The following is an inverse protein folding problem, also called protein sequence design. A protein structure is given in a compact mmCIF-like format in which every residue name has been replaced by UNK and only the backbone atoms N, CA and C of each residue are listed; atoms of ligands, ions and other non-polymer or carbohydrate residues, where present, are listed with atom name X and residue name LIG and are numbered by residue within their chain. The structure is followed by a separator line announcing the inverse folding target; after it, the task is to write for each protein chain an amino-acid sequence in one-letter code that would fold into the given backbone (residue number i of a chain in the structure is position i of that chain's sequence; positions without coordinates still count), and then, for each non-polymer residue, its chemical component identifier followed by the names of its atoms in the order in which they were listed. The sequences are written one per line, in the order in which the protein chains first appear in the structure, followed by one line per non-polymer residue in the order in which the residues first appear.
data_IF_546613055237
#
_entry.id   IF_546613055237
#
_cell.length_a   1.000
_cell.length_b   1.000
_cell.length_c   1.000
_cell.angle_alpha   90.00
_cell.angle_beta   90.00
_cell.angle_gamma   90.00
#
_symmetry.space_group_name_H-M   'P 1'
#
loop_
_entity.id
_entity.type
_entity.pdbx_description
1 polymer ?
#
# COMPACT_ATOMS: atom_id res chain seq x y z
N UNK A 1 24.30 -4.71 9.32
CA UNK A 1 24.58 -5.60 7.70
C UNK A 1 22.84 -5.83 7.10
N UNK A 2 23.05 -5.13 6.25
CA UNK A 2 21.19 -5.33 5.55
C UNK A 2 21.30 -6.82 4.98
N UNK A 3 20.47 -7.55 5.02
CA UNK A 3 19.95 -8.69 4.70
C UNK A 3 19.88 -8.93 3.21
N UNK A 4 20.67 -10.43 2.56
CA UNK A 4 21.14 -10.34 1.42
C UNK A 4 19.13 -10.38 0.52
N UNK A 5 19.59 -9.44 -0.58
CA UNK A 5 18.40 -9.64 -1.42
C UNK A 5 17.11 -8.53 -1.01
N UNK A 6 17.76 -7.59 -0.04
CA UNK A 6 16.92 -6.48 0.87
C UNK A 6 17.12 -5.32 0.60
N UNK A 7 16.19 -4.42 0.96
CA UNK A 7 16.80 -3.08 0.46
C UNK A 7 16.18 -2.31 1.92
N UNK A 8 17.47 -1.27 2.06
CA UNK A 8 16.78 0.00 3.18
C UNK A 8 15.49 0.48 2.84
N UNK A 9 15.00 1.07 3.05
CA UNK A 9 13.85 2.27 2.53
C UNK A 9 14.06 3.33 3.65
N UNK A 10 14.30 4.62 2.79
CA UNK A 10 13.59 6.01 3.95
C UNK A 10 12.22 6.83 3.33
N UNK A 11 11.20 6.19 4.14
CA UNK A 11 9.83 7.04 3.04
C UNK A 11 10.08 8.32 2.98
N UNK A 12 9.52 8.99 2.13
CA UNK A 12 8.91 10.03 1.46
C UNK A 12 7.70 10.77 1.63
N UNK A 13 6.73 9.66 1.20
CA UNK A 13 5.18 9.66 1.34
C UNK A 13 4.57 8.65 2.15
N UNK A 14 3.45 8.56 2.69
CA UNK A 14 2.24 7.27 2.72
C UNK A 14 0.90 7.66 2.84
N UNK A 15 0.24 7.06 2.01
CA UNK A 15 -1.55 7.29 2.71
C UNK A 15 -1.48 7.06 3.53
N UNK A 16 -2.58 7.42 3.92
CA UNK A 16 -3.37 7.38 5.30
C UNK A 16 -5.38 6.50 3.78
N UNK A 17 -5.17 5.18 4.35
CA UNK A 17 -7.34 5.23 3.84
C UNK A 17 -7.54 5.27 4.56
N UNK A 18 -8.46 6.47 4.76
CA UNK A 18 -9.93 6.87 5.17
C UNK A 18 -10.87 5.71 5.59
N UNK A 19 -10.98 4.62 4.73
CA UNK A 19 -11.91 3.68 4.91
C UNK A 19 -11.68 2.46 5.77
N UNK A 20 -9.92 1.79 5.23
CA UNK A 20 -9.89 0.61 5.99
C UNK A 20 -9.25 0.84 7.07
N UNK A 21 -7.68 2.26 7.01
CA UNK A 21 -7.29 2.40 8.28
C UNK A 21 -7.81 3.00 9.50
N UNK A 22 -9.02 4.14 8.96
CA UNK A 22 -10.08 4.40 10.47
C UNK A 22 -10.63 3.38 11.04
N UNK A 23 -11.62 2.36 10.49
CA UNK A 23 -11.60 1.34 11.18
C UNK A 23 -11.11 0.46 11.72
N UNK A 24 -9.69 0.14 11.52
CA UNK A 24 -8.87 -0.56 11.82
C UNK A 24 -8.13 0.20 13.23
N UNK A 25 -7.98 1.60 13.06
CA UNK A 25 -7.80 2.82 14.32
C UNK A 25 -8.55 2.70 14.99
N UNK A 26 -10.30 2.31 14.85
CA UNK A 26 -11.50 2.28 15.93
C UNK A 26 -11.60 0.91 16.50
N UNK A 27 -10.96 -0.42 15.84
CA UNK A 27 -11.03 -1.72 16.36
C UNK A 27 -12.05 -1.94 15.91
N UNK A 28 -12.87 -1.52 15.24
CA UNK A 28 -13.79 -1.89 14.29
C UNK A 28 -13.45 -3.08 13.53
N UNK A 29 -12.73 -3.02 12.57
CA UNK A 29 -12.21 -4.58 12.35
C UNK A 29 -11.51 -5.60 13.02
N UNK A 30 -11.00 -5.27 14.30
CA UNK A 30 -10.48 -6.06 15.25
C UNK A 30 -11.44 -6.75 16.24
N UNK A 31 -12.74 -6.49 16.50
CA UNK A 31 -14.14 -6.60 16.73
C UNK A 31 -15.01 -7.27 16.30
N UNK A 32 -14.78 -7.41 14.79
CA UNK A 32 -15.76 -7.85 13.95
C UNK A 32 -16.81 -9.19 14.68
N UNK A 33 -17.74 -9.58 14.73
CA UNK A 33 -17.71 -10.74 14.92
C UNK A 33 -17.68 -11.66 14.04
N UNK A 34 -17.08 -12.72 14.67
CA UNK A 34 -16.89 -13.95 13.61
C UNK A 34 -15.36 -14.10 13.09
N UNK A 35 -14.64 -12.92 13.91
CA UNK A 35 -13.03 -12.68 13.63
C UNK A 35 -12.39 -13.18 14.99
N UNK A 36 -12.39 -14.55 15.31
CA UNK A 36 -11.52 -15.12 16.08
C UNK A 36 -10.06 -14.34 16.33
N UNK A 37 -9.57 -13.15 15.78
CA UNK A 37 -8.17 -12.45 16.19
C UNK A 37 -6.78 -13.36 15.25
N UNK A 38 -7.31 -14.19 14.78
CA UNK A 38 -6.33 -15.51 13.87
C UNK A 38 -6.66 -14.86 12.18
N UNK A 39 -7.84 -14.03 11.85
CA UNK A 39 -8.07 -13.98 10.65
C UNK A 39 -6.82 -12.52 10.35
N UNK A 40 -6.23 -12.78 8.65
CA UNK A 40 -5.62 -11.80 8.46
C UNK A 40 -6.09 -10.45 7.75
N UNK A 41 -5.75 -9.81 8.53
CA UNK A 41 -5.99 -7.91 8.31
C UNK A 41 -6.40 -7.81 6.94
N UNK A 42 -5.17 -8.53 6.14
CA UNK A 42 -5.28 -8.30 4.58
C UNK A 42 -4.61 -9.79 4.07
N UNK A 43 -5.36 -10.39 3.10
CA UNK A 43 -4.40 -11.63 3.08
C UNK A 43 -3.95 -11.55 1.85
N UNK A 44 -4.15 -10.04 1.00
CA UNK A 44 -3.78 -9.44 -0.63
C UNK A 44 -2.30 -8.82 -0.33
N UNK A 45 -2.09 -8.53 0.92
CA UNK A 45 -0.88 -7.39 1.10
C UNK A 45 0.44 -7.76 1.79
N UNK A 46 1.12 -8.55 0.95
CA UNK A 46 2.68 -8.86 1.22
C UNK A 46 2.75 -8.27 2.50
N UNK A 47 3.27 -9.33 3.82
CA UNK A 47 3.76 -9.09 5.04
C UNK A 47 2.55 -8.81 5.96
N UNK A 48 1.35 -8.72 5.21
CA UNK A 48 0.17 -8.53 6.50
C UNK A 48 -1.17 -9.44 6.49
N UNK A 49 -0.67 -10.82 6.26
CA UNK A 49 -1.58 -11.99 6.19
C UNK A 49 -0.88 -12.97 7.11
N UNK A 50 -0.15 -12.46 8.06
CA UNK A 50 0.34 -12.91 9.44
C UNK A 50 0.45 -12.21 10.15
N UNK A 51 -0.37 -10.98 10.83
CA UNK A 51 0.04 -10.29 11.80
C UNK A 51 -1.67 -10.54 12.35
N UNK A 52 -2.05 -10.98 13.71
CA UNK A 52 -2.65 -10.74 14.70
C UNK A 52 -3.29 -9.35 14.24
N UNK A 53 -4.94 -10.11 14.52
CA UNK A 53 -5.42 -8.59 14.12
C UNK A 53 -5.39 -8.02 16.04
N UNK A 54 -4.26 -7.47 16.49
CA UNK A 54 -4.44 -6.95 18.35
C UNK A 54 -3.69 -5.74 18.02
N UNK A 55 -3.87 -4.97 18.73
CA UNK A 55 -2.72 -3.73 19.39
C UNK A 55 -1.74 -4.63 20.54
N UNK A 56 -0.30 -3.26 20.16
CA UNK A 56 0.11 -3.09 19.15
C UNK A 56 0.09 -3.53 17.57
N UNK A 57 -0.50 -2.53 16.88
CA UNK A 57 -0.20 -2.94 15.26
C UNK A 57 0.17 -1.75 14.41
N UNK A 58 1.20 -2.53 13.45
CA UNK A 58 1.62 -1.26 12.31
C UNK A 58 0.94 -1.87 11.40
N UNK A 59 0.17 -0.43 10.78
CA UNK A 59 -0.70 -1.27 9.43
C UNK A 59 0.00 0.59 8.19
N UNK A 60 -0.77 0.12 7.51
CA UNK A 60 -0.34 1.34 6.31
C UNK A 60 0.17 0.03 5.14
N UNK A 61 -0.84 0.62 3.44
CA UNK A 61 -0.16 -0.11 2.52
C UNK A 61 0.28 0.54 1.87
N UNK A 62 0.63 1.88 1.60
CA UNK A 62 0.80 2.61 0.46
C UNK A 62 1.92 3.75 0.86
N UNK A 63 3.11 3.27 0.67
CA UNK A 63 4.37 3.46 1.24
C UNK A 63 4.73 3.76 -0.02
N UNK A 64 5.38 5.30 0.16
CA UNK A 64 6.48 5.95 -1.20
C UNK A 64 8.02 6.10 -0.35
N UNK A 65 8.51 5.42 -0.51
CA UNK A 65 10.29 5.62 -0.37
C UNK A 65 11.45 5.78 -0.90
N UNK A 66 12.62 6.30 -1.03
CA UNK A 66 13.74 6.14 -1.33
C UNK A 66 14.75 5.08 -1.07
N UNK A 67 15.40 4.53 -1.84
CA UNK A 67 16.36 3.23 -1.49
C UNK A 67 17.41 3.85 -0.90
N UNK A 68 17.79 3.77 -0.02
CA UNK A 68 19.10 4.69 0.98
C UNK A 68 20.18 3.45 1.19
N UNK A 69 19.69 2.12 1.23
CA UNK A 69 20.99 1.16 1.06
C UNK A 69 20.02 -0.33 0.45
N UNK A 70 21.26 -0.96 0.14
CA UNK A 70 21.14 -2.36 -0.46
C UNK A 70 22.07 -3.65 0.14
N UNK A 71 21.35 -4.52 0.18
CA UNK A 71 22.03 -6.03 1.23
C UNK A 71 22.83 -6.73 -0.25
N UNK A 72 23.55 -7.46 0.14
CA UNK A 72 24.34 -8.37 -1.15
C UNK A 72 23.45 -8.89 -2.06
N UNK A 73 23.57 -8.82 -3.11
CA UNK A 73 22.99 -9.66 -4.41
C UNK A 73 21.66 -8.17 -4.78
N UNK A 74 21.50 -7.36 -4.28
CA UNK A 74 21.08 -6.10 -5.26
C UNK A 74 21.97 -5.01 -5.89
N UNK A 75 21.70 -5.21 -6.80
CA UNK A 75 22.42 -3.90 -7.80
C UNK A 75 22.44 -2.35 -7.00
N UNK A 76 23.85 -2.05 -7.06
CA UNK A 76 23.70 -0.73 -6.23
C UNK A 76 23.11 0.49 -7.50
N UNK A 77 23.17 0.03 -8.21
CA UNK A 77 21.98 0.92 -9.37
C UNK A 77 20.53 1.44 -8.79
N UNK A 78 20.46 0.58 -7.62
CA UNK A 78 19.29 0.96 -7.34
C UNK A 78 19.21 1.62 -5.91
N UNK A 79 20.50 2.52 -5.50
CA UNK A 79 20.21 3.74 -4.70
C UNK A 79 19.96 4.73 -4.70
N UNK A 80 19.19 5.54 -4.28
CA UNK A 80 18.29 6.36 -4.45
C UNK A 80 17.35 6.63 -5.65
N UNK A 81 16.71 5.45 -6.05
CA UNK A 81 15.65 5.45 -6.39
C UNK A 81 14.05 5.34 -6.08
N UNK A 82 13.89 6.08 -5.86
CA UNK A 82 12.25 6.51 -5.82
C UNK A 82 11.04 5.08 -5.84
N UNK A 83 10.66 4.49 -4.98
CA UNK A 83 9.63 3.46 -5.25
C UNK A 83 8.70 3.24 -4.43
N UNK A 84 7.72 2.27 -4.49
CA UNK A 84 6.33 2.19 -4.13
C UNK A 84 6.49 1.00 -3.56
N UNK A 85 6.02 0.58 -2.54
CA UNK A 85 6.13 -0.74 -1.35
C UNK A 85 4.83 -0.83 -0.70
N UNK A 86 4.07 -1.65 -0.58
CA UNK A 86 2.81 -2.15 0.24
C UNK A 86 3.78 -2.63 1.23
N UNK A 87 3.58 -1.39 2.45
CA UNK A 87 4.33 -1.71 3.59
C UNK A 87 3.44 -0.90 4.76
N UNK A 88 3.34 -1.02 5.71
CA UNK A 88 3.23 -0.05 7.43
C UNK A 88 3.75 1.73 7.08
N UNK A 89 2.61 2.01 7.83
CA UNK A 89 3.73 3.54 7.95
C UNK A 89 4.78 3.42 8.81
N UNK A 90 5.94 3.58 8.73
CA UNK A 90 7.51 3.43 9.05
C UNK A 90 7.84 4.84 8.60
N UNK A 91 9.13 5.27 9.53
CA UNK A 91 10.08 6.55 8.68
C UNK A 91 11.02 5.39 8.02
N UNK A 92 11.37 4.12 8.43
CA UNK A 92 12.56 3.45 7.71
C UNK A 92 11.72 2.22 7.61
N UNK A 93 12.55 1.50 6.62
CA UNK A 93 11.94 0.03 6.15
C UNK A 93 12.46 -1.00 6.05
N UNK A 94 12.94 -2.19 6.14
CA UNK A 94 13.85 -3.01 5.65
C UNK A 94 12.74 -4.07 4.60
N UNK A 95 12.66 -3.80 3.42
CA UNK A 95 11.95 -4.59 2.40
C UNK A 95 12.77 -5.58 1.51
N UNK A 96 11.89 -7.00 0.73
CA UNK A 96 12.62 -7.55 0.12
C UNK A 96 12.96 -6.61 -1.04
N UNK A 97 14.32 -6.38 -2.15
CA UNK A 97 14.04 -5.64 -3.20
C UNK A 97 13.17 -6.06 -4.50
N UNK A 98 12.36 -6.94 -4.15
CA UNK A 98 11.80 -7.53 -5.36
C UNK A 98 10.08 -6.67 -5.01
N UNK A 99 9.55 -6.69 -3.89
CA UNK A 99 8.63 -6.03 -3.29
C UNK A 99 8.98 -4.29 -3.24
N UNK A 100 10.29 -3.44 -3.43
CA UNK A 100 9.92 -2.33 -4.02
C UNK A 100 10.07 -2.11 -5.01
N UNK A 101 8.99 -1.48 -5.77
CA UNK A 101 8.43 -1.36 -7.28
C UNK A 101 9.58 0.24 -7.56
N UNK A 102 9.95 0.23 -8.45
CA UNK A 102 10.86 1.51 -8.88
C UNK A 102 9.40 2.13 -9.45
N UNK A 103 9.22 3.96 -9.38
CA UNK A 103 8.51 4.41 -10.27
C UNK A 103 8.95 4.79 -11.12
N UNK A 104 7.98 4.94 -12.05
CA UNK A 104 8.10 5.47 -13.34
C UNK A 104 8.96 6.81 -13.54
N UNK A 105 9.53 7.20 -14.59
CA UNK A 105 9.96 8.82 -14.75
C UNK A 105 9.40 9.64 -14.59
N UNK A 106 8.96 10.86 -14.02
CA UNK A 106 8.66 11.70 -14.20
C UNK A 106 7.64 11.40 -12.48
N UNK A 107 7.18 10.33 -11.92
CA UNK A 107 5.76 9.85 -11.07
C UNK A 107 6.31 10.86 -9.96
N UNK A 108 5.85 11.57 -9.14
CA UNK A 108 5.81 12.01 -8.08
C UNK A 108 5.55 11.05 -6.59
N UNK A 109 6.17 11.04 -5.65
CA UNK A 109 5.92 9.72 -4.67
C UNK A 109 4.62 9.94 -4.58
N UNK A 110 4.09 11.81 -4.28
CA UNK A 110 2.95 12.23 -3.89
C UNK A 110 1.57 11.63 -4.56
N UNK A 111 2.20 11.71 -5.87
CA UNK A 111 1.18 10.35 -6.52
C UNK A 111 1.21 9.18 -6.80
N UNK A 112 2.04 8.02 -6.47
CA UNK A 112 2.36 6.94 -6.68
C UNK A 112 1.73 6.57 -5.36
N UNK A 113 1.87 6.98 -3.90
CA UNK A 113 0.79 7.21 -3.05
C UNK A 113 -0.48 6.61 -3.53
N UNK A 114 -0.98 7.01 -4.55
CA UNK A 114 -2.25 6.96 -4.51
C UNK A 114 -2.87 5.32 -5.62
N UNK A 115 -1.86 4.51 -5.83
CA UNK A 115 -1.56 3.30 -6.39
C UNK A 115 -2.52 2.28 -6.07
N UNK A 116 -2.73 1.70 -5.04
CA UNK A 116 -3.98 0.95 -4.57
C UNK A 116 -5.15 1.64 -4.34
N UNK A 117 -5.54 3.19 -4.63
CA UNK A 117 -6.68 3.54 -4.55
C UNK A 117 -7.08 3.56 -6.08
N UNK A 118 -5.97 3.78 -7.32
CA UNK A 118 -6.58 4.08 -8.01
C UNK A 118 -6.61 2.68 -8.88
N UNK A 119 -6.00 1.35 -8.53
CA UNK A 119 -5.96 -0.54 -8.77
C UNK A 119 -7.29 -0.56 -8.09
N UNK A 120 -8.18 -0.20 -7.18
CA UNK A 120 -9.39 0.04 -6.61
C UNK A 120 -10.75 0.47 -7.43
N UNK A 121 -10.25 1.85 -7.71
CA UNK A 121 -11.32 2.60 -8.93
C UNK A 121 -11.30 2.17 -10.16
N UNK A 122 -9.76 1.11 -10.55
CA UNK A 122 -10.20 0.47 -11.95
C UNK A 122 -10.60 -0.85 -11.99
N UNK A 123 -10.47 -1.20 -11.13
CA UNK A 123 -11.34 -2.90 -10.77
C UNK A 123 -12.55 -2.41 -11.24
N UNK A 124 -13.09 -1.48 -10.27
CA UNK A 124 -14.75 -1.39 -10.35
C UNK A 124 -15.06 -0.68 -11.51
N UNK A 125 -14.09 0.19 -12.17
CA UNK A 125 -14.49 0.46 -13.94
C UNK A 125 -14.46 -0.47 -14.54
N UNK A 126 -13.33 -1.49 -14.91
CA UNK A 126 -13.57 -3.24 -15.39
C UNK A 126 -15.21 -3.39 -15.43
N UNK A 127 -15.34 -3.83 -13.86
CA UNK A 127 -16.49 -4.51 -13.38
C UNK A 127 -17.97 -3.91 -14.18
N UNK A 128 -17.73 -2.32 -13.78
CA UNK A 128 -18.80 -1.75 -14.27
C UNK A 128 -18.83 -2.16 -16.00
N UNK A 129 -17.79 -2.05 -16.82
CA UNK A 129 -18.18 -2.36 -18.32
C UNK A 129 -18.73 -1.53 -18.68
N UNK A 130 -18.55 0.01 -18.30
CA UNK A 130 -19.55 0.91 -19.02
C UNK A 130 -18.76 1.54 -20.28
N UNK A 131 -19.55 1.69 -21.36
CA UNK A 131 -19.29 1.80 -22.68
C UNK A 131 -19.12 3.35 -22.94
N UNK A 132 -18.48 4.42 -24.14
CA UNK A 132 -18.81 5.31 -25.02
C UNK A 132 -20.33 5.61 -24.82
N UNK A 133 -20.43 6.63 -24.57
CA UNK A 133 -21.86 7.27 -24.48
C UNK A 133 -22.55 6.87 -23.10
N UNK A 134 -22.44 5.68 -22.82
CA UNK A 134 -23.29 5.28 -21.46
C UNK A 134 -23.12 6.40 -19.97
N UNK A 135 -24.12 6.74 -19.50
CA UNK A 135 -24.37 7.42 -18.32
C UNK A 135 -24.01 6.79 -16.87
N UNK A 136 -22.88 7.19 -16.25
CA UNK A 136 -22.60 6.04 -15.17
C UNK A 136 -22.87 7.30 -13.53
N UNK A 137 -23.47 6.98 -12.89
CA UNK A 137 -24.03 7.55 -11.45
C UNK A 137 -22.87 7.03 -9.85
N UNK A 138 -22.01 8.11 -9.93
CA UNK A 138 -21.05 7.87 -8.74
C UNK A 138 -21.70 8.09 -7.75
N UNK A 139 -21.90 7.53 -6.28
CA UNK A 139 -22.60 7.65 -5.32
C UNK A 139 -21.34 7.68 -4.13
N UNK A 140 -21.10 8.84 -4.08
CA UNK A 140 -19.66 9.40 -2.84
C UNK A 140 -19.09 9.47 -3.75
N UNK A 141 -18.43 10.83 -3.02
CA UNK A 141 -16.86 11.72 -3.43
C UNK A 141 -16.15 11.47 -2.75
N UNK A 142 -15.55 10.67 -2.32
CA UNK A 142 -14.33 10.08 -1.39
C UNK A 142 -13.69 9.63 -2.14
N UNK A 143 -12.12 9.28 -1.51
CA UNK A 143 -10.94 8.78 -2.67
C UNK A 143 -11.30 8.50 -3.63
N UNK A 144 -11.74 7.25 -3.36
CA UNK A 144 -12.35 6.01 -4.52
C UNK A 144 -13.32 6.24 -5.80
N UNK A 145 -14.34 7.48 -5.29
CA UNK A 145 -15.39 7.97 -5.77
C UNK A 145 -14.65 9.22 -6.71
N UNK A 146 -13.83 9.97 -6.66
CA UNK A 146 -13.63 11.25 -7.09
C UNK A 146 -12.15 10.23 -8.02
N UNK A 147 -11.77 8.91 -8.03
CA UNK A 147 -10.78 7.92 -9.08
C UNK A 147 -11.27 7.41 -10.16
N UNK A 148 -12.82 7.34 -9.93
CA UNK A 148 -13.48 7.01 -11.23
C UNK A 148 -14.12 8.02 -11.77
#
# INVERSE_FOLDING_TARGET
RLPAGHVELRSVASLISSGTELKIFRGDLLHAPGTDGAEPLDANIAGMGGAAAAYPLQYGYSLCAEIVGVGDGVPCSRLGALVFAFHPHASAALVAAVDAHTLPAGVRACDAVFLPAVETALSIAHDVGAREGERVLVIGQGLIGLLL
#
